data_IF_821096000886
#
_entry.id   IF_821096000886
#
_cell.length_a   1.000
_cell.length_b   1.000
_cell.length_c   1.000
_cell.angle_alpha   90.00
_cell.angle_beta   90.00
_cell.angle_gamma   90.00
#
_symmetry.space_group_name_H-M   'P 1'
#
loop_
_entity.id
_entity.type
_entity.pdbx_description
1 polymer ?
#
# COMPACT_ATOMS: atom_id res chain seq x y z
N UNK A 1 0.88 -39.00 -24.88
CA UNK A 1 1.97 -38.69 -23.58
C UNK A 1 2.14 -37.02 -23.14
N UNK A 2 1.05 -36.69 -22.71
CA UNK A 2 1.25 -35.28 -22.67
C UNK A 2 2.21 -34.87 -21.37
N UNK A 3 3.03 -34.16 -21.40
CA UNK A 3 4.28 -33.59 -20.92
C UNK A 3 3.90 -32.53 -19.87
N UNK A 4 3.33 -32.69 -18.63
CA UNK A 4 3.08 -31.72 -17.40
C UNK A 4 4.21 -30.98 -17.31
N UNK A 5 4.52 -30.04 -17.63
CA UNK A 5 5.54 -29.10 -17.32
C UNK A 5 5.15 -28.36 -15.97
N UNK A 6 5.59 -29.37 -14.35
CA UNK A 6 5.65 -28.58 -13.11
C UNK A 6 6.67 -27.44 -13.67
N UNK A 7 6.04 -26.53 -13.04
CA UNK A 7 6.94 -25.15 -13.28
C UNK A 7 7.73 -25.01 -11.56
N UNK A 8 8.38 -25.65 -11.37
CA UNK A 8 9.49 -25.85 -10.30
C UNK A 8 9.67 -24.16 -9.53
N UNK A 9 8.41 -23.69 -8.27
CA UNK A 9 8.99 -22.99 -8.02
C UNK A 9 9.92 -23.11 -6.20
N UNK A 10 11.21 -22.52 -6.88
CA UNK A 10 12.07 -22.65 -5.95
C UNK A 10 11.78 -21.88 -4.11
N UNK A 11 11.51 -22.63 -3.39
CA UNK A 11 10.78 -22.03 -2.00
C UNK A 11 12.33 -21.97 -1.38
N UNK A 12 13.11 -20.85 -0.74
CA UNK A 12 14.58 -21.05 -0.17
C UNK A 12 14.24 -20.89 1.19
N UNK A 13 13.98 -21.50 2.04
CA UNK A 13 13.86 -21.35 3.71
C UNK A 13 14.97 -21.31 4.67
N UNK A 14 15.34 -20.39 4.93
CA UNK A 14 16.65 -19.45 5.21
C UNK A 14 16.00 -19.83 7.09
N UNK A 15 16.28 -20.49 7.92
CA UNK A 15 15.83 -20.56 9.24
C UNK A 15 16.85 -19.41 9.80
N UNK A 16 16.55 -18.20 11.12
CA UNK A 16 17.13 -17.60 11.83
C UNK A 16 17.08 -18.03 13.16
N UNK A 17 17.85 -17.72 14.28
CA UNK A 17 18.09 -17.70 15.36
C UNK A 17 17.14 -17.33 16.37
N UNK A 18 15.68 -17.15 15.78
CA UNK A 18 14.30 -16.97 16.80
C UNK A 18 13.38 -17.86 15.79
N UNK A 19 13.58 -18.36 15.48
CA UNK A 19 12.56 -19.79 14.47
C UNK A 19 11.76 -19.09 13.42
N UNK A 20 12.27 -17.36 12.85
CA UNK A 20 11.45 -17.08 11.92
C UNK A 20 12.21 -17.95 10.88
N UNK A 21 10.73 -18.33 10.05
CA UNK A 21 10.91 -18.82 8.23
C UNK A 21 10.62 -17.89 8.31
N UNK A 22 11.11 -18.01 6.21
CA UNK A 22 10.94 -16.93 5.27
C UNK A 22 11.01 -17.74 3.89
N UNK A 23 9.99 -17.55 3.04
CA UNK A 23 10.30 -17.69 1.88
C UNK A 23 10.20 -16.32 0.49
N UNK A 24 10.79 -16.95 -0.38
CA UNK A 24 10.60 -15.62 -1.44
C UNK A 24 9.57 -16.08 -2.31
N UNK A 25 8.52 -15.62 -3.27
CA UNK A 25 7.30 -16.16 -4.32
C UNK A 25 7.83 -15.35 -5.63
N UNK A 26 7.44 -15.09 -6.73
CA UNK A 26 7.06 -14.39 -7.95
C UNK A 26 5.38 -14.28 -8.30
N UNK A 27 5.06 -13.42 -8.55
CA UNK A 27 3.91 -13.00 -9.42
C UNK A 27 3.66 -13.44 -10.31
N UNK A 28 2.56 -14.06 -11.10
CA UNK A 28 2.21 -13.93 -12.70
C UNK A 28 2.72 -12.85 -12.84
N UNK A 29 3.18 -12.99 -14.31
CA UNK A 29 3.88 -11.50 -14.63
C UNK A 29 2.79 -10.61 -15.84
N UNK A 30 3.32 -9.81 -16.01
CA UNK A 30 2.42 -8.58 -16.68
C UNK A 30 3.60 -7.88 -17.82
N UNK A 31 2.33 -7.90 -18.79
CA UNK A 31 3.21 -7.16 -20.10
C UNK A 31 3.43 -5.48 -19.80
N UNK A 32 4.37 -4.59 -20.09
CA UNK A 32 3.99 -3.60 -19.83
C UNK A 32 5.71 -2.80 -20.88
N UNK A 33 4.85 -2.03 -21.93
CA UNK A 33 5.57 -0.87 -22.81
C UNK A 33 5.77 0.12 -22.66
N UNK A 34 6.53 1.17 -23.67
CA UNK A 34 6.74 2.39 -22.94
C UNK A 34 5.28 3.64 -22.53
N UNK A 35 5.23 3.90 -22.01
CA UNK A 35 4.52 5.20 -21.27
C UNK A 35 3.32 4.56 -20.88
N UNK A 36 3.27 2.74 -20.98
CA UNK A 36 1.81 1.91 -20.56
C UNK A 36 1.86 2.32 -18.79
N UNK A 37 0.61 2.37 -18.62
CA UNK A 37 0.43 2.25 -16.90
C UNK A 37 -0.40 0.43 -17.32
N UNK A 38 0.06 -0.31 -16.47
CA UNK A 38 -0.85 -1.61 -16.44
C UNK A 38 -1.38 -1.49 -14.69
N UNK A 39 -2.43 -2.03 -14.62
CA UNK A 39 -3.27 -2.28 -13.68
C UNK A 39 -3.40 -3.41 -13.32
N UNK A 40 -3.65 -4.23 -11.94
CA UNK A 40 -3.64 -5.51 -12.35
C UNK A 40 -4.04 -6.05 -11.03
N UNK A 41 -5.21 -6.69 -10.92
CA UNK A 41 -5.34 -7.51 -9.57
C UNK A 41 -5.28 -9.07 -10.28
N UNK A 42 -4.38 -9.61 -9.14
CA UNK A 42 -3.79 -11.02 -9.34
C UNK A 42 -3.95 -11.76 -8.14
N UNK A 43 -5.13 -12.63 -8.27
CA UNK A 43 -5.91 -13.61 -7.22
C UNK A 43 -5.19 -14.51 -6.71
N UNK A 44 -5.19 -14.89 -5.28
CA UNK A 44 -4.27 -16.33 -5.04
C UNK A 44 -3.16 -16.39 -5.18
N UNK A 45 -2.66 -15.28 -4.90
CA UNK A 45 -0.96 -15.62 -4.83
C UNK A 45 -0.51 -16.06 -3.31
N UNK A 46 0.52 -17.00 -4.06
CA UNK A 46 1.46 -17.85 -3.17
C UNK A 46 1.52 -17.29 -1.71
N UNK A 47 1.20 -17.26 -0.77
CA UNK A 47 1.24 -17.08 0.50
C UNK A 47 1.61 -18.36 1.60
N UNK A 48 2.25 -18.13 2.75
CA UNK A 48 2.65 -19.24 3.91
C UNK A 48 1.10 -19.74 4.25
N UNK A 49 0.84 -20.66 4.42
CA UNK A 49 -0.26 -21.61 5.02
C UNK A 49 0.07 -21.90 6.41
N UNK A 50 -1.07 -22.76 7.34
CA UNK A 50 -1.36 -22.69 8.56
C UNK A 50 -1.89 -21.46 9.12
N UNK A 51 -1.83 -21.87 10.81
CA UNK A 51 -2.08 -20.55 11.49
C UNK A 51 -0.82 -19.99 11.75
N UNK A 52 -0.53 -18.72 11.43
CA UNK A 52 1.09 -18.07 11.29
C UNK A 52 0.72 -16.75 11.75
N UNK A 53 2.11 -16.01 12.17
CA UNK A 53 2.06 -15.06 12.28
C UNK A 53 3.45 -13.98 11.39
N UNK A 54 2.24 -13.15 10.74
CA UNK A 54 3.32 -12.68 9.77
C UNK A 54 4.32 -11.96 10.19
N UNK A 55 5.89 -11.34 9.71
CA UNK A 55 6.64 -10.68 10.71
C UNK A 55 6.79 -9.28 9.53
N UNK A 56 7.29 -9.70 8.09
CA UNK A 56 7.66 -8.71 7.30
C UNK A 56 6.72 -9.54 6.02
N UNK A 57 6.95 -7.92 5.24
CA UNK A 57 6.57 -8.32 3.82
C UNK A 57 6.90 -7.12 2.47
N UNK A 58 7.96 -7.75 1.64
CA UNK A 58 8.46 -6.75 1.19
C UNK A 58 8.56 -7.33 -0.52
N UNK A 59 8.48 -6.58 -1.41
CA UNK A 59 8.33 -7.16 -2.66
C UNK A 59 9.12 -5.55 -3.44
N UNK A 60 9.46 -6.27 -4.76
CA UNK A 60 9.95 -5.85 -5.97
C UNK A 60 9.96 -5.71 -7.28
N UNK A 61 9.99 -4.93 -7.90
CA UNK A 61 9.44 -5.34 -9.67
C UNK A 61 10.70 -5.91 -10.35
N UNK A 62 10.53 -7.02 -10.65
CA UNK A 62 12.02 -7.95 -11.10
C UNK A 62 11.39 -7.95 -13.00
N UNK A 63 12.46 -7.78 -14.03
CA UNK A 63 12.47 -8.54 -15.06
C UNK A 63 12.61 -10.16 -15.10
N UNK A 64 12.63 -10.25 -16.24
CA UNK A 64 12.56 -11.60 -17.07
C UNK A 64 13.82 -12.86 -15.74
N UNK A 65 14.86 -11.58 -16.08
CA UNK A 65 16.29 -12.48 -15.43
C UNK A 65 16.33 -12.37 -14.03
N UNK A 66 15.05 -11.72 -13.59
CA UNK A 66 14.89 -11.44 -11.81
C UNK A 66 15.76 -10.14 -11.16
N UNK A 67 16.05 -9.19 -12.29
CA UNK A 67 16.98 -8.02 -11.97
C UNK A 67 15.89 -6.97 -11.82
N UNK A 68 16.41 -6.61 -10.53
CA UNK A 68 15.23 -5.04 -10.14
C UNK A 68 15.24 -3.93 -10.87
N UNK A 69 14.25 -3.60 -10.96
CA UNK A 69 14.12 -2.69 -12.47
C UNK A 69 13.52 -1.37 -11.78
N UNK A 70 14.98 -0.46 -12.22
CA UNK A 70 14.87 0.95 -11.62
C UNK A 70 13.31 1.91 -11.96
N UNK A 71 13.12 2.60 -10.89
CA UNK A 71 12.37 3.54 -11.27
C UNK A 71 12.19 4.57 -12.08
N UNK A 72 12.90 5.18 -12.77
CA UNK A 72 13.27 6.02 -14.03
C UNK A 72 12.74 5.42 -15.06
N UNK A 73 12.40 3.60 -14.89
CA UNK A 73 11.76 2.74 -16.16
C UNK A 73 10.51 2.53 -16.01
N UNK A 74 10.45 1.58 -14.87
CA UNK A 74 9.02 0.90 -14.53
C UNK A 74 8.87 1.72 -13.30
N UNK A 75 8.10 2.88 -13.19
CA UNK A 75 7.75 3.10 -11.89
C UNK A 75 6.35 2.44 -10.87
N UNK A 76 7.22 2.02 -10.08
CA UNK A 76 6.02 0.76 -8.90
C UNK A 76 5.19 1.95 -8.21
N UNK A 77 3.86 2.28 -8.67
CA UNK A 77 2.97 3.43 -8.03
C UNK A 77 2.56 2.80 -7.38
N UNK A 78 1.98 1.72 -6.94
CA UNK A 78 1.58 0.63 -5.77
C UNK A 78 1.33 -0.64 -5.94
N UNK A 79 1.86 -1.43 -4.76
CA UNK A 79 1.30 -2.74 -4.46
C UNK A 79 0.08 -2.62 -3.30
N UNK A 80 -0.48 -3.70 -3.55
CA UNK A 80 -1.01 -4.02 -1.68
C UNK A 80 -1.82 -5.30 -2.13
N UNK A 81 -1.28 -5.77 -0.71
CA UNK A 81 -1.79 -7.23 -0.58
C UNK A 81 -3.21 -7.03 0.22
N UNK A 82 -4.03 -7.08 -0.03
CA UNK A 82 -5.86 -7.45 -0.07
C UNK A 82 -6.34 -8.91 0.64
N UNK A 83 -6.80 -9.21 1.74
CA UNK A 83 -7.12 -10.18 2.25
C UNK A 83 -8.52 -10.43 1.65
N UNK A 84 -8.91 -11.69 1.71
CA UNK A 84 -9.86 -12.23 1.03
C UNK A 84 -10.82 -13.45 1.75
N UNK A 85 -11.34 -14.25 1.52
CA UNK A 85 -12.03 -15.26 1.92
C UNK A 85 -12.98 -15.88 1.32
N UNK A 86 -13.05 -17.06 0.60
CA UNK A 86 -13.15 -17.55 -1.01
C UNK A 86 -14.25 -19.05 -0.10
N UNK A 87 -15.45 -18.69 -0.90
CA UNK A 87 -16.42 -19.78 -0.74
C UNK A 87 -15.69 -21.08 -1.52
N UNK A 88 -15.46 -22.57 -0.89
CA UNK A 88 -14.95 -23.45 -1.36
C UNK A 88 -15.63 -24.11 -2.89
N UNK A 89 -16.80 -24.05 -2.61
CA UNK A 89 -17.60 -24.65 -3.58
C UNK A 89 -17.97 -23.71 -4.83
N UNK A 90 -17.79 -22.55 -4.83
CA UNK A 90 -17.57 -21.33 -5.34
C UNK A 90 -16.26 -21.03 -6.79
N UNK A 91 -14.56 -21.95 -6.11
CA UNK A 91 -13.20 -21.44 -6.29
C UNK A 91 -14.00 -22.51 -8.10
N UNK A 92 -13.99 -23.22 -8.41
CA UNK A 92 -14.22 -23.23 -9.91
C UNK A 92 -14.82 -22.34 -10.87
N UNK A 93 -15.98 -21.49 -10.24
CA UNK A 93 -16.90 -20.69 -10.70
C UNK A 93 -15.92 -19.23 -11.19
N UNK A 94 -15.53 -19.05 -9.65
CA UNK A 94 -14.50 -17.59 -9.59
C UNK A 94 -13.46 -18.04 -10.71
N UNK A 95 -12.62 -18.72 -10.72
CA UNK A 95 -11.14 -19.12 -11.83
C UNK A 95 -11.62 -18.87 -13.32
N UNK A 96 -13.30 -19.79 -13.72
CA UNK A 96 -13.69 -19.05 -14.80
C UNK A 96 -13.99 -18.01 -15.53
N UNK A 97 -15.01 -17.41 -14.47
CA UNK A 97 -15.40 -16.23 -14.56
C UNK A 97 -14.87 -14.88 -14.52
N UNK A 98 -13.99 -15.03 -13.29
CA UNK A 98 -13.35 -13.83 -12.79
C UNK A 98 -14.50 -13.05 -11.68
N UNK A 99 -15.84 -13.58 -11.71
CA UNK A 99 -16.91 -12.65 -10.77
C UNK A 99 -16.46 -12.48 -9.61
N UNK A 100 -15.59 -11.64 -9.18
CA UNK A 100 -15.50 -11.67 -7.64
C UNK A 100 -16.99 -10.95 -6.78
N UNK A 101 -17.99 -10.62 -7.66
CA UNK A 101 -19.22 -10.71 -6.75
C UNK A 101 -19.45 -11.42 -5.64
N UNK A 102 -19.51 -12.98 -6.45
CA UNK A 102 -20.25 -14.02 -5.80
C UNK A 102 -18.59 -15.15 -5.40
N UNK A 103 -18.95 -15.62 -4.26
CA UNK A 103 -18.57 -16.36 -3.23
C UNK A 103 -16.87 -15.75 -2.67
N UNK A 104 -16.63 -14.39 -2.44
CA UNK A 104 -15.56 -13.73 -2.23
C UNK A 104 -15.86 -12.68 -1.24
N UNK A 105 -15.50 -12.53 0.42
CA UNK A 105 -15.63 -11.66 1.03
C UNK A 105 -13.78 -11.18 1.02
N UNK A 106 -14.09 -9.71 0.63
CA UNK A 106 -12.58 -8.81 1.21
C UNK A 106 -12.45 -8.37 3.22
N UNK A 107 -11.94 -9.31 3.27
CA UNK A 107 -11.21 -8.85 4.66
C UNK A 107 -10.41 -7.66 4.60
N UNK A 108 -10.75 -6.74 5.14
CA UNK A 108 -10.04 -5.01 5.28
C UNK A 108 -8.97 -4.93 6.74
N UNK A 109 -8.46 -4.17 7.17
CA UNK A 109 -7.61 -3.16 7.30
C UNK A 109 -8.45 -3.01 8.84
N UNK A 110 -8.25 -2.87 9.92
CA UNK A 110 -8.98 -1.55 10.97
C UNK A 110 -9.52 -0.76 10.82
N UNK A 111 -8.39 -0.13 10.02
CA UNK A 111 -8.65 1.39 9.72
C UNK A 111 -10.02 1.97 9.52
N UNK A 112 -10.42 3.22 9.58
CA UNK A 112 -11.55 3.81 9.44
C UNK A 112 -12.23 4.43 7.97
N UNK A 113 -11.65 4.75 6.96
CA UNK A 113 -11.62 4.67 5.76
C UNK A 113 -13.03 3.35 5.26
N UNK A 114 -14.00 3.95 4.78
CA UNK A 114 -15.17 3.30 4.06
C UNK A 114 -15.10 2.91 2.72
N UNK A 115 -16.00 1.89 1.98
CA UNK A 115 -16.03 1.84 0.96
C UNK A 115 -15.21 0.58 0.20
N UNK A 116 -14.12 0.88 -0.58
CA UNK A 116 -13.12 0.00 -0.88
C UNK A 116 -11.74 0.55 -1.34
N UNK A 117 -11.97 1.88 -0.19
CA UNK A 117 -10.73 2.69 -0.02
C UNK A 117 -9.70 1.89 1.16
N UNK A 118 -8.36 1.85 0.39
CA UNK A 118 -7.64 1.40 1.29
C UNK A 118 -7.89 0.44 2.20
N UNK A 119 -8.25 -0.83 1.61
CA UNK A 119 -8.73 -1.84 1.88
C UNK A 119 -7.27 -3.11 2.44
N UNK A 120 -6.29 -2.87 1.93
CA UNK A 120 -4.93 -3.34 1.86
C UNK A 120 -4.36 -3.78 3.22
N UNK A 121 -3.99 -4.72 3.66
CA UNK A 121 -2.95 -4.99 5.04
C UNK A 121 -1.40 -5.07 4.85
N UNK A 122 -0.86 -4.84 3.56
CA UNK A 122 0.58 -3.94 3.02
C UNK A 122 0.32 -3.61 1.42
N UNK A 123 1.49 -2.76 1.75
CA UNK A 123 1.82 -2.17 0.43
C UNK A 123 1.73 -1.01 0.61
N UNK A 124 2.55 -0.27 -0.67
CA UNK A 124 3.06 0.77 -0.09
C UNK A 124 3.71 1.34 -2.21
N UNK A 125 3.61 2.31 -2.15
CA UNK A 125 4.56 2.88 -3.33
C UNK A 125 5.76 2.39 -3.76
N UNK A 126 6.56 3.10 -4.79
CA UNK A 126 7.66 3.04 -5.12
C UNK A 126 8.99 2.79 -4.20
N UNK A 127 8.26 3.57 -2.64
CA UNK A 127 8.88 3.82 -1.10
C UNK A 127 9.27 2.51 -0.40
N UNK A 128 8.58 1.85 -1.30
CA UNK A 128 8.53 0.25 0.31
C UNK A 128 10.00 -0.47 -0.34
N UNK A 129 10.61 0.09 -1.12
CA UNK A 129 12.29 -0.73 -1.30
C UNK A 129 12.80 -0.31 0.36
N UNK A 130 12.85 0.90 0.39
CA UNK A 130 14.01 1.56 1.47
C UNK A 130 13.22 2.00 3.01
N UNK A 131 11.56 1.23 2.69
CA UNK A 131 10.93 1.26 3.85
C UNK A 131 11.20 -0.10 4.55
N UNK A 132 11.28 -0.55 6.07
CA UNK A 132 11.25 -1.61 6.38
C UNK A 132 10.04 -2.30 6.88
N UNK A 133 9.61 -3.41 6.29
CA UNK A 133 8.17 -3.34 6.78
C UNK A 133 8.09 -4.97 8.30
N UNK A 134 9.69 -5.18 8.84
CA UNK A 134 10.04 -5.93 9.74
C UNK A 134 8.73 -4.91 11.48
N UNK A 135 8.33 -6.11 11.75
CA UNK A 135 7.52 -6.18 12.84
C UNK A 135 8.44 -6.93 14.26
N UNK A 136 8.59 -5.94 15.58
CA UNK A 136 9.56 -6.72 16.37
C UNK A 136 8.79 -7.36 17.38
N UNK A 137 9.76 -8.77 17.88
CA UNK A 137 8.97 -9.69 18.46
C UNK A 137 8.36 -9.56 20.46
N UNK A 138 7.48 -9.77 20.48
CA UNK A 138 6.47 -11.77 19.89
C UNK A 138 5.13 -10.61 19.21
N UNK A 139 5.54 -9.68 18.44
CA UNK A 139 4.55 -8.96 17.86
C UNK A 139 4.16 -9.46 15.99
N UNK A 140 3.00 -9.89 15.94
CA UNK A 140 2.51 -10.44 14.49
C UNK A 140 1.64 -10.20 13.95
N UNK A 141 1.28 -9.84 12.84
CA UNK A 141 -0.06 -9.98 12.05
C UNK A 141 -0.66 -11.43 12.25
N UNK A 142 -1.85 -12.23 12.71
CA UNK A 142 -2.39 -13.16 13.18
C UNK A 142 -3.22 -13.54 11.84
N UNK A 143 -2.58 -14.92 10.91
CA UNK A 143 -3.40 -15.43 9.78
C UNK A 143 -3.77 -16.80 9.68
N UNK A 144 -4.67 -17.12 9.15
CA UNK A 144 -5.20 -18.68 9.00
C UNK A 144 -5.70 -18.86 10.57
N UNK A 145 -6.18 -18.17 11.42
CA UNK A 145 -6.86 -18.60 12.67
C UNK A 145 -7.94 -19.29 12.07
N UNK A 146 -7.74 -21.18 12.66
CA UNK A 146 -9.37 -21.66 12.50
C UNK A 146 -10.57 -21.58 13.08
N UNK A 147 -10.43 -21.01 14.24
CA UNK A 147 -11.45 -20.64 15.06
C UNK A 147 -12.32 -19.07 14.27
N UNK A 148 -11.35 -18.39 13.56
CA UNK A 148 -11.91 -17.33 12.81
C UNK A 148 -12.48 -17.46 11.59
N UNK A 149 -11.68 -18.39 10.42
CA UNK A 149 -12.35 -18.57 9.32
C UNK A 149 -13.19 -19.98 9.64
N UNK A 150 -14.20 -19.10 8.50
CA UNK A 150 -15.96 -19.42 8.12
C UNK A 150 -15.71 -21.11 7.63
N UNK A 151 -16.55 -22.14 8.45
CA UNK A 151 -16.88 -23.33 7.69
C UNK A 151 -17.02 -23.15 6.32
N UNK A 152 -16.12 -23.95 5.08
CA UNK A 152 -16.34 -24.03 4.10
C UNK A 152 -15.94 -22.60 3.33
N UNK A 153 -15.41 -21.60 3.76
CA UNK A 153 -14.03 -20.87 3.10
C UNK A 153 -12.36 -21.13 3.52
N UNK A 154 -11.64 -20.31 2.66
CA UNK A 154 -10.44 -20.60 2.69
C UNK A 154 -10.17 -19.15 2.62
N UNK A 155 -8.97 -18.94 3.13
CA UNK A 155 -8.50 -17.52 3.83
C UNK A 155 -7.02 -17.78 2.39
N UNK A 156 -7.67 -16.42 1.19
CA UNK A 156 -6.68 -16.43 0.11
C UNK A 156 -5.86 -14.35 0.16
N UNK A 157 -5.10 -14.28 -0.59
CA UNK A 157 -4.61 -13.07 -0.70
C UNK A 157 -4.93 -12.59 -2.09
N UNK A 158 -4.70 -11.56 -2.46
CA UNK A 158 -4.89 -10.55 -3.92
C UNK A 158 -3.58 -9.77 -3.61
N UNK A 159 -3.03 -9.21 -4.93
CA UNK A 159 -2.10 -7.77 -5.20
C UNK A 159 -3.46 -7.48 -5.86
N UNK A 160 -3.37 -6.07 -5.37
CA UNK A 160 -3.84 -4.62 -6.49
C UNK A 160 -2.51 -4.32 -6.90
N UNK A 161 -2.18 -3.63 -8.20
CA UNK A 161 -0.73 -3.63 -8.36
C UNK A 161 -1.01 -2.35 -9.58
N UNK A 162 -0.15 -1.64 -9.54
CA UNK A 162 -0.22 -0.77 -10.39
C UNK A 162 0.91 -0.23 -10.89
N UNK A 163 1.71 -0.06 -12.49
CA UNK A 163 3.10 -0.12 -12.79
C UNK A 163 3.04 0.96 -13.80
N UNK A 164 4.18 1.63 -13.74
CA UNK A 164 3.57 2.60 -15.25
C UNK A 164 5.49 3.17 -15.72
N UNK A 165 5.57 2.37 -17.06
CA UNK A 165 6.59 2.24 -17.66
C UNK A 165 6.63 3.73 -18.63
N UNK A 166 7.59 4.53 -17.49
CA UNK A 166 8.36 5.86 -17.99
C UNK A 166 9.17 6.38 -19.21
N UNK A 167 9.44 4.63 -19.34
CA UNK A 167 10.73 4.98 -21.04
C UNK A 167 10.02 5.92 -21.82
N UNK A 168 10.47 6.59 -22.80
CA UNK A 168 9.89 7.32 -23.73
C UNK A 168 9.32 8.44 -23.45
N UNK A 169 8.59 8.75 -22.31
CA UNK A 169 7.20 9.49 -21.45
C UNK A 169 8.09 11.01 -22.11
N UNK A 170 7.17 11.96 -22.33
CA UNK A 170 7.83 13.57 -22.10
C UNK A 170 8.25 13.90 -21.24
N UNK A 171 7.50 13.66 -19.80
CA UNK A 171 7.81 14.00 -19.05
C UNK A 171 7.25 13.11 -17.61
N UNK A 172 8.26 12.02 -17.31
CA UNK A 172 8.57 10.51 -16.37
C UNK A 172 7.54 11.40 -15.08
N UNK A 173 7.89 12.25 -14.54
CA UNK A 173 7.65 12.94 -13.05
C UNK A 173 6.04 13.26 -13.13
N UNK A 174 5.76 13.68 -14.19
CA UNK A 174 4.11 14.21 -14.40
C UNK A 174 3.41 12.80 -14.86
N UNK A 175 4.06 12.05 -15.27
CA UNK A 175 3.21 10.85 -15.78
C UNK A 175 3.39 9.44 -14.20
N UNK A 176 3.97 9.72 -13.84
CA UNK A 176 4.36 9.29 -12.36
C UNK A 176 3.10 9.79 -11.09
N UNK A 177 2.77 11.06 -11.62
CA UNK A 177 2.06 11.67 -10.56
C UNK A 177 0.61 11.73 -11.34
N UNK A 178 0.46 11.19 -12.49
CA UNK A 178 -1.17 10.92 -12.89
C UNK A 178 -1.78 12.18 -13.52
N UNK A 179 -0.81 12.98 -14.00
CA UNK A 179 -1.50 14.19 -14.42
C UNK A 179 -2.50 14.54 -15.70
N UNK A 180 -3.48 14.10 -15.86
CA UNK A 180 -4.13 14.24 -16.88
C UNK A 180 -3.70 14.40 -18.07
N UNK A 181 -3.07 15.64 -18.20
CA UNK A 181 -2.64 16.46 -19.72
C UNK A 181 -1.47 16.12 -20.28
N UNK A 182 -0.44 14.82 -19.31
CA UNK A 182 0.07 13.98 -19.93
C UNK A 182 -0.78 12.87 -20.53
N UNK A 183 -1.40 12.27 -20.06
CA UNK A 183 -2.06 10.55 -20.57
C UNK A 183 -2.74 10.70 -21.63
N UNK A 184 -2.93 9.89 -22.76
CA UNK A 184 -3.98 9.73 -23.76
C UNK A 184 -4.92 9.03 -23.39
N UNK A 185 -5.94 10.32 -22.77
CA UNK A 185 -7.12 10.04 -22.18
C UNK A 185 -8.53 9.83 -23.08
N UNK A 186 -9.05 8.88 -23.28
CA UNK A 186 -10.58 9.31 -23.58
C UNK A 186 -11.21 10.58 -23.81
N UNK A 187 -11.82 11.00 -25.57
CA UNK A 187 -12.31 12.40 -25.39
C UNK A 187 -13.38 12.41 -24.32
N UNK A 188 -14.20 11.44 -24.42
CA UNK A 188 -15.29 11.55 -23.28
C UNK A 188 -14.68 11.34 -21.63
N UNK A 189 -13.64 10.93 -21.41
CA UNK A 189 -13.32 10.68 -20.24
C UNK A 189 -13.90 11.33 -19.09
N UNK A 190 -14.00 12.80 -19.02
CA UNK A 190 -14.66 13.86 -17.81
C UNK A 190 -16.07 13.75 -17.81
N UNK A 191 -17.02 13.25 -18.79
CA UNK A 191 -18.17 12.81 -18.93
C UNK A 191 -18.86 11.51 -18.26
N UNK A 192 -17.84 10.19 -18.38
CA UNK A 192 -17.82 8.84 -17.83
C UNK A 192 -17.52 8.53 -16.69
N UNK A 193 -16.32 9.23 -16.22
CA UNK A 193 -15.81 9.00 -14.63
C UNK A 193 -16.12 9.93 -13.99
N UNK A 194 -17.02 8.82 -12.99
CA UNK A 194 -17.18 9.37 -11.65
C UNK A 194 -16.12 8.95 -10.62
N UNK A 195 -16.01 9.98 -9.45
CA UNK A 195 -14.89 10.01 -8.68
C UNK A 195 -15.23 9.02 -7.57
N UNK A 196 -14.23 9.27 -6.68
CA UNK A 196 -14.95 8.70 -5.11
C UNK A 196 -16.17 8.82 -4.23
N UNK A 197 -16.41 9.77 -4.53
CA UNK A 197 -18.02 10.17 -3.94
C UNK A 197 -19.17 9.69 -5.48
N UNK A 198 -18.90 8.78 -6.12
CA UNK A 198 -19.90 8.67 -7.11
C UNK A 198 -20.32 9.75 -7.60
N UNK A 199 -19.86 11.24 -7.92
CA UNK A 199 -20.25 11.96 -8.66
C UNK A 199 -19.21 12.01 -9.74
N UNK A 200 -19.84 12.62 -10.97
CA UNK A 200 -18.55 13.02 -12.32
C UNK A 200 -17.83 13.82 -12.10
N UNK A 201 -17.16 13.60 -12.23
CA UNK A 201 -15.24 13.94 -12.49
C UNK A 201 -15.39 15.17 -13.18
N UNK A 202 -14.74 16.48 -12.34
CA UNK A 202 -14.90 17.58 -13.02
C UNK A 202 -13.94 18.44 -13.86
N UNK A 203 -14.61 18.62 -14.82
CA UNK A 203 -13.81 18.87 -15.69
C UNK A 203 -12.22 19.84 -15.46
N UNK A 204 -12.09 20.67 -13.98
CA UNK A 204 -10.88 20.64 -13.63
C UNK A 204 -9.92 20.06 -12.75
N UNK A 205 -10.64 18.76 -12.91
CA UNK A 205 -9.74 17.72 -12.16
C UNK A 205 -8.19 17.49 -13.16
N UNK A 206 -7.05 17.73 -12.02
CA UNK A 206 -5.77 17.82 -13.30
C UNK A 206 -4.89 16.65 -13.62
N UNK A 207 -5.31 15.58 -12.64
CA UNK A 207 -4.65 14.37 -12.28
C UNK A 207 -4.97 14.15 -10.44
N UNK A 208 -4.13 12.76 -10.89
CA UNK A 208 -4.40 11.46 -9.40
C UNK A 208 -4.86 9.99 -10.05
N UNK A 209 -5.80 9.66 -9.15
CA UNK A 209 -5.98 7.95 -9.14
C UNK A 209 -6.89 8.04 -10.71
N UNK A 210 -7.31 8.69 -11.20
CA UNK A 210 -8.83 8.38 -12.20
C UNK A 210 -7.93 9.09 -13.43
N UNK A 211 -6.85 9.50 -13.29
CA UNK A 211 -6.30 9.49 -14.64
C UNK A 211 -4.77 8.60 -15.33
N UNK A 212 -5.07 7.77 -14.44
CA UNK A 212 -3.84 6.34 -14.18
C UNK A 212 -4.97 5.16 -14.33
N UNK A 213 -5.50 5.12 -15.28
CA UNK A 213 -6.67 3.70 -15.94
C UNK A 213 -5.48 2.61 -16.20
N UNK A 214 -6.24 1.29 -16.14
CA UNK A 214 -5.26 0.53 -16.87
C UNK A 214 -5.28 0.66 -18.21
N UNK A 215 -4.36 -0.04 -19.09
CA UNK A 215 -4.16 0.52 -20.16
C UNK A 215 -4.49 1.77 -21.27
N UNK A 216 -4.71 2.89 -20.30
CA UNK A 216 -4.27 4.62 -20.70
C UNK A 216 -2.50 4.15 -20.69
N UNK A 217 -2.06 5.06 -21.85
CA UNK A 217 -0.43 5.37 -21.96
C UNK A 217 -0.43 7.07 -21.73
N UNK A 218 0.70 6.98 -20.92
CA UNK A 218 1.42 8.35 -21.00
C UNK A 218 1.83 8.99 -22.33
N UNK A 219 1.91 10.14 -22.56
CA UNK A 219 2.39 10.76 -24.22
C UNK A 219 3.73 10.52 -23.51
N UNK A 220 4.12 10.31 -25.28
CA UNK A 220 5.50 9.56 -25.58
C UNK A 220 5.89 10.95 -25.97
N UNK A 221 7.53 11.16 -25.81
CA UNK A 221 8.46 11.90 -27.00
C UNK A 221 8.49 11.42 -28.56
N UNK A 222 8.31 12.93 -29.64
CA UNK A 222 8.49 11.83 -31.08
C UNK A 222 9.48 11.00 -31.68
N UNK A 223 8.49 10.12 -32.26
CA UNK A 223 9.76 8.88 -32.80
C UNK A 223 9.73 8.05 -31.81
N UNK A 224 9.77 7.47 -30.59
CA UNK A 224 9.82 6.84 -29.52
C UNK A 224 9.35 5.39 -29.78
N UNK A 225 9.82 4.21 -30.06
CA UNK A 225 9.26 3.15 -30.21
C UNK A 225 10.37 2.06 -29.02
N UNK A 226 9.29 0.98 -28.06
CA UNK A 226 10.46 0.55 -27.14
C UNK A 226 10.00 -1.14 -27.28
N UNK A 227 10.27 -2.08 -27.05
CA UNK A 227 9.85 -3.23 -26.70
C UNK A 227 9.36 -2.82 -25.28
N UNK A 228 8.30 -4.19 -25.48
CA UNK A 228 7.33 -4.64 -24.10
C UNK A 228 8.05 -5.65 -23.58
N UNK A 229 8.15 -5.34 -22.08
CA UNK A 229 8.62 -6.17 -21.30
C UNK A 229 7.28 -6.87 -20.34
N UNK A 230 8.06 -7.89 -20.25
CA UNK A 230 7.17 -9.17 -18.97
C UNK A 230 7.82 -8.75 -17.64
N UNK A 231 7.33 -8.46 -17.13
CA UNK A 231 7.76 -8.02 -15.84
C UNK A 231 6.95 -8.64 -14.76
N UNK A 232 7.48 -9.01 -13.30
CA UNK A 232 6.76 -10.01 -12.03
C UNK A 232 7.09 -9.19 -10.91
N UNK A 233 5.92 -9.43 -10.08
CA UNK A 233 6.35 -8.91 -8.37
C UNK A 233 7.51 -9.82 -7.66
N UNK A 234 8.57 -9.74 -7.79
CA UNK A 234 9.32 -10.77 -6.57
C UNK A 234 8.70 -10.42 -5.01
N UNK A 235 8.43 -10.94 -4.24
CA UNK A 235 8.17 -10.77 -2.38
C UNK A 235 8.73 -11.86 -2.18
N UNK A 236 8.98 -11.23 -0.43
CA UNK A 236 10.14 -12.34 0.48
C UNK A 236 8.65 -11.81 1.50
N UNK A 237 8.29 -13.05 2.11
CA UNK A 237 7.31 -12.67 3.71
C UNK A 237 7.99 -13.45 4.84
N UNK A 238 8.10 -13.09 5.64
CA UNK A 238 8.91 -13.54 6.92
C UNK A 238 7.39 -13.44 7.98
N UNK A 239 7.53 -15.20 8.68
CA UNK A 239 6.51 -15.38 9.36
C UNK A 239 7.15 -16.34 10.46
N UNK A 240 6.27 -16.44 11.69
CA UNK A 240 6.25 -17.70 12.40
C UNK A 240 5.15 -18.35 12.67
N UNK A 241 5.32 -19.24 13.03
CA UNK A 241 3.99 -20.52 13.66
C UNK A 241 3.44 -19.98 14.48
N UNK A 242 2.09 -19.97 14.52
CA UNK A 242 1.60 -19.30 16.33
C UNK A 242 1.46 -20.01 16.80
N UNK A 243 1.95 -19.44 17.79
CA UNK A 243 1.94 -20.23 19.08
C UNK A 243 0.99 -18.60 20.55
N UNK A 244 1.15 -19.53 21.58
CA UNK A 244 0.47 -18.81 22.34
C UNK A 244 1.11 -17.48 22.95
N UNK A 245 2.47 -17.41 22.17
CA UNK A 245 3.56 -16.32 23.06
C UNK A 245 3.41 -15.06 21.90
N UNK A 246 2.99 -14.92 20.70
CA UNK A 246 2.75 -14.50 19.92
C UNK A 246 1.64 -13.35 20.35
N UNK A 247 1.55 -12.05 19.90
CA UNK A 247 1.02 -10.82 20.37
C UNK A 247 0.05 -10.64 18.95
N UNK A 248 -0.76 -10.95 18.71
CA UNK A 248 -1.42 -10.17 17.11
C UNK A 248 -1.88 -8.58 17.29
N UNK A 249 -1.75 -8.27 16.16
CA UNK A 249 -1.60 -6.72 15.43
C UNK A 249 -2.98 -6.49 15.05
N UNK A 250 -3.10 -5.37 15.41
CA UNK A 250 -4.18 -4.38 14.36
C UNK A 250 -4.07 -3.72 13.26
N UNK A 251 -3.69 -3.58 12.25
CA UNK A 251 -3.59 -2.95 11.65
C UNK A 251 -4.36 -1.94 10.65
N UNK A 252 -3.93 -0.13 11.02
CA UNK A 252 -4.84 0.52 10.83
C UNK A 252 -4.10 1.92 9.65
N UNK A 253 -5.07 1.76 8.51
CA UNK A 253 -4.59 2.84 7.62
C UNK A 253 -5.42 4.04 7.82
N UNK A 254 -4.44 5.31 8.32
CA UNK A 254 -5.19 6.98 8.57
C UNK A 254 -4.89 8.05 7.11
N UNK A 255 -5.72 8.43 7.07
CA UNK A 255 -5.80 9.21 5.82
C UNK A 255 -6.18 10.60 6.25
N UNK A 256 -4.71 11.84 5.79
CA UNK A 256 -5.11 13.35 6.31
C UNK A 256 -6.35 14.25 5.29
N UNK A 257 -6.23 13.38 4.16
CA UNK A 257 -7.94 13.82 3.81
C UNK A 257 -9.26 13.17 3.96
N UNK A 258 -8.88 12.86 5.40
CA UNK A 258 -10.40 11.92 5.62
C UNK A 258 -11.10 13.22 6.40
N UNK A 259 -12.45 13.50 6.07
CA UNK A 259 -13.17 14.33 6.73
C UNK A 259 -14.41 14.04 7.81
N UNK A 260 -13.77 13.50 8.64
CA UNK A 260 -14.77 13.13 9.63
C UNK A 260 -15.88 13.97 10.15
N UNK A 261 -17.10 13.16 10.01
CA UNK A 261 -18.57 13.58 10.40
C UNK A 261 -19.01 13.08 11.73
N UNK A 262 -19.96 13.94 12.58
CA UNK A 262 -20.80 13.21 13.33
C UNK A 262 -21.94 12.64 12.67
N UNK A 263 -22.92 11.47 12.66
CA UNK A 263 -23.95 11.11 13.00
C UNK A 263 -24.42 10.57 14.67
N UNK A 264 -24.71 11.71 15.41
CA UNK A 264 -25.13 11.54 16.16
C UNK A 264 -23.92 10.82 17.13
N UNK A 265 -23.61 9.60 18.27
CA UNK A 265 -22.70 9.33 18.53
C UNK A 265 -21.79 8.29 17.47
N UNK A 266 -21.79 8.64 16.32
CA UNK A 266 -20.83 7.36 15.30
C UNK A 266 -20.03 8.87 14.40
N UNK A 267 -19.14 8.27 14.18
CA UNK A 267 -18.30 9.22 13.61
C UNK A 267 -17.77 8.61 12.27
N UNK A 268 -18.57 9.48 10.52
CA UNK A 268 -18.49 9.07 9.61
C UNK A 268 -16.99 9.57 8.99
N UNK A 269 -15.90 8.71 8.46
CA UNK A 269 -15.14 8.72 7.85
C UNK A 269 -14.92 9.22 6.56
N UNK A 270 -15.05 10.03 5.61
CA UNK A 270 -15.22 10.57 4.30
C UNK A 270 -13.70 10.41 3.57
N UNK A 271 -13.07 9.55 3.52
CA UNK A 271 -11.62 9.88 3.10
C UNK A 271 -11.41 10.13 1.03
N UNK A 272 -10.52 10.42 1.43
CA UNK A 272 -10.70 10.71 -0.66
C UNK A 272 -9.25 9.97 -1.00
N UNK A 273 -8.63 9.68 0.14
CA UNK A 273 -7.43 8.59 -0.62
C UNK A 273 -5.97 9.28 -1.16
N UNK A 274 -6.48 10.58 -1.52
CA UNK A 274 -5.42 11.72 -2.43
C UNK A 274 -5.96 13.04 -2.58
N UNK A 275 -5.23 14.37 -2.83
CA UNK A 275 -5.40 15.69 -3.15
C UNK A 275 -4.59 15.99 -3.98
N UNK A 276 -4.81 17.34 -4.38
CA UNK A 276 -4.48 18.30 -4.96
C UNK A 276 -3.44 19.15 -4.62
N UNK A 277 -2.18 19.46 -4.40
CA UNK A 277 -1.87 20.73 -4.76
C UNK A 277 -1.73 22.06 -5.22
N UNK A 278 -2.37 23.00 -4.89
CA UNK A 278 -2.56 23.87 -5.88
C UNK A 278 -1.05 24.66 -5.62
N UNK A 279 0.10 25.33 -6.89
CA UNK A 279 0.89 25.73 -6.62
C UNK A 279 0.59 27.54 -5.51
N UNK A 280 0.96 27.81 -4.41
CA UNK A 280 1.02 28.65 -3.85
C UNK A 280 2.08 30.30 -4.85
N UNK A 281 2.31 30.97 -5.82
CA UNK A 281 2.75 31.43 -5.91
C UNK A 281 3.49 32.74 -5.24
N UNK A 282 3.12 32.99 -3.92
CA UNK A 282 3.35 34.09 -2.99
C UNK A 282 4.26 33.81 -2.17
N UNK A 283 4.58 32.64 -1.89
CA UNK A 283 5.30 31.86 -0.79
C UNK A 283 6.10 30.87 -0.60
N UNK A 284 7.22 30.46 0.18
CA UNK A 284 7.64 29.34 -0.34
C UNK A 284 7.03 28.31 1.46
N UNK A 285 6.58 28.94 2.09
CA UNK A 285 6.03 27.89 2.76
C UNK A 285 5.13 26.63 2.54
N UNK A 286 5.97 25.44 3.14
CA UNK A 286 5.51 24.30 2.89
C UNK A 286 3.83 23.58 2.84
N UNK A 287 3.00 22.84 2.15
CA UNK A 287 1.68 22.83 1.93
C UNK A 287 1.67 21.53 3.23
N UNK A 288 0.74 22.12 4.05
CA UNK A 288 0.09 21.39 4.94
C UNK A 288 -1.20 20.66 4.83
N UNK A 289 -1.33 19.28 4.90
CA UNK A 289 -2.84 18.98 5.16
C UNK A 289 -2.91 18.01 6.21
N UNK A 290 -4.40 18.39 7.27
CA UNK A 290 -4.50 17.63 8.26
C UNK A 290 -5.99 17.06 8.48
N UNK A 291 -5.99 15.96 8.90
CA UNK A 291 -6.90 15.09 9.71
C UNK A 291 -7.42 15.13 11.16
N UNK A 292 -8.42 15.33 11.61
CA UNK A 292 -8.37 14.70 13.29
C UNK A 292 -9.11 12.90 12.95
N UNK A 293 -8.62 12.10 13.53
CA UNK A 293 -9.23 10.66 13.10
C UNK A 293 -9.62 10.18 14.87
N UNK A 294 -10.78 9.84 15.17
CA UNK A 294 -10.97 9.36 15.78
C UNK A 294 -11.19 7.94 15.85
N UNK A 295 -10.09 7.43 17.10
CA UNK A 295 -9.67 5.97 16.80
C UNK A 295 -11.06 5.27 17.45
N UNK A 296 -12.10 4.34 16.95
CA UNK A 296 -12.69 3.36 17.86
C UNK A 296 -12.48 2.29 18.58
N UNK A 297 -11.05 1.94 18.45
CA UNK A 297 -10.25 1.11 18.81
C UNK A 297 -8.65 1.71 19.39
N UNK A 298 -8.64 1.85 20.45
CA UNK A 298 -6.70 2.23 20.62
C UNK A 298 -6.09 1.07 20.57
N UNK A 299 -4.72 1.34 21.21
CA UNK A 299 -4.12 0.33 21.68
C UNK A 299 -2.66 0.77 21.31
N UNK A 300 -1.27 -0.27 22.05
CA UNK A 300 -0.17 0.09 22.15
C UNK A 300 0.41 0.35 20.51
N UNK A 301 1.01 0.80 20.57
CA UNK A 301 1.66 1.62 18.56
C UNK A 301 2.77 0.25 19.22
N UNK A 302 2.96 -0.28 17.76
CA UNK A 302 4.10 -1.72 17.70
C UNK A 302 4.74 -0.77 16.56
N UNK A 303 4.42 -0.13 15.74
CA UNK A 303 4.81 0.08 14.47
C UNK A 303 4.04 1.17 13.72
N UNK A 304 4.80 2.00 13.09
CA UNK A 304 4.09 3.15 12.31
C UNK A 304 5.10 3.47 11.10
N UNK A 305 4.74 4.12 10.06
CA UNK A 305 5.09 4.57 8.89
C UNK A 305 4.23 5.15 7.92
N UNK A 306 4.47 5.80 7.05
CA UNK A 306 3.90 6.53 6.07
C UNK A 306 3.84 6.40 4.35
N UNK A 307 2.77 6.49 4.00
CA UNK A 307 2.46 5.91 2.34
C UNK A 307 2.64 7.30 1.87
N UNK A 308 4.15 8.01 1.03
CA UNK A 308 3.74 9.30 0.60
C UNK A 308 4.65 9.68 -0.94
N UNK A 309 4.38 10.67 -1.54
CA UNK A 309 4.47 10.76 -2.83
C UNK A 309 5.94 11.74 -3.13
N UNK A 310 6.35 11.46 -3.90
CA UNK A 310 7.61 12.19 -4.69
C UNK A 310 6.92 13.77 -4.11
N UNK A 311 7.94 14.66 -2.96
CA UNK A 311 7.83 15.63 -2.92
C UNK A 311 7.14 16.30 -1.58
N UNK A 312 7.22 15.20 -0.57
CA UNK A 312 6.46 14.87 0.87
C UNK A 312 8.04 15.56 1.71
N UNK A 313 7.84 16.28 2.81
CA UNK A 313 8.81 16.84 3.62
C UNK A 313 9.11 15.97 5.06
N UNK A 314 7.74 15.86 5.77
CA UNK A 314 7.58 15.11 6.52
C UNK A 314 6.40 14.79 6.53
N UNK A 315 5.84 13.92 7.49
CA UNK A 315 4.68 13.27 7.92
C UNK A 315 4.43 12.66 9.15
N UNK A 316 3.49 13.54 10.43
CA UNK A 316 3.81 13.47 11.73
C UNK A 316 2.34 12.92 12.01
N UNK A 317 1.95 11.71 12.44
CA UNK A 317 1.32 11.37 13.97
C UNK A 317 0.96 11.95 15.39
N UNK A 318 0.10 12.37 15.93
CA UNK A 318 0.14 12.70 16.98
C UNK A 318 -1.13 12.79 17.83
N UNK A 319 -0.98 12.39 18.81
CA UNK A 319 -1.90 11.86 20.26
C UNK A 319 -3.29 13.41 20.41
N UNK A 320 -4.12 12.89 21.44
CA UNK A 320 -5.04 14.17 21.30
C UNK A 320 -4.67 15.42 22.18
N UNK A 321 -3.87 15.36 22.67
CA UNK A 321 -2.76 16.24 23.67
C UNK A 321 -1.78 16.66 23.04
N UNK A 322 -1.42 16.41 21.31
CA UNK A 322 -0.55 17.36 20.76
C UNK A 322 0.79 16.11 20.82
N UNK A 323 0.72 15.45 21.57
CA UNK A 323 1.91 14.43 21.59
C UNK A 323 2.70 14.18 20.21
N UNK A 324 3.77 14.19 20.38
CA UNK A 324 4.41 13.64 18.65
C UNK A 324 4.32 11.73 19.58
N UNK A 325 3.70 10.96 18.39
CA UNK A 325 3.12 9.48 18.34
C UNK A 325 4.44 9.19 17.28
N UNK A 326 4.79 9.04 16.04
CA UNK A 326 5.31 8.79 15.00
C UNK A 326 5.38 9.65 14.14
N UNK A 327 7.20 10.37 13.90
CA UNK A 327 6.93 11.12 12.47
C UNK A 327 7.85 9.79 11.60
N UNK A 328 7.37 10.23 10.16
CA UNK A 328 8.23 9.58 9.18
C UNK A 328 8.83 10.47 8.61
N UNK A 329 9.54 10.54 7.82
CA UNK A 329 10.62 10.68 6.88
C UNK A 329 11.26 10.49 5.93
N UNK A 330 11.26 11.15 4.33
CA UNK A 330 11.43 10.17 3.07
C UNK A 330 12.75 10.33 3.13
N UNK A 331 12.87 9.35 2.36
CA UNK A 331 14.20 9.07 2.11
C UNK A 331 14.26 9.15 0.29
N UNK A 332 15.37 10.14 -0.25
CA UNK A 332 15.52 10.28 -1.73
C UNK A 332 16.49 9.39 -2.16
N UNK A 333 16.54 8.88 -3.40
CA UNK A 333 17.48 8.22 -3.88
C UNK A 333 18.74 9.35 -4.86
N UNK A 334 19.83 9.24 -4.57
CA UNK A 334 21.11 9.57 -4.93
C UNK A 334 21.53 9.13 -5.99
N UNK A 335 21.61 7.90 -6.54
CA UNK A 335 21.97 7.26 -7.81
C UNK A 335 21.04 6.67 -8.84
N UNK A 336 21.67 5.52 -9.69
CA UNK A 336 21.04 5.11 -10.70
C UNK A 336 20.76 3.46 -10.65
N UNK A 337 21.18 3.02 -9.19
CA UNK A 337 20.54 1.75 -8.97
C UNK A 337 19.28 1.79 -8.30
N UNK A 338 18.78 0.30 -9.07
CA UNK A 338 17.61 0.04 -8.31
C UNK A 338 17.12 -0.03 -6.64
N UNK A 339 16.38 0.73 -5.95
CA UNK A 339 16.18 1.33 -4.75
C UNK A 339 16.66 2.77 -4.28
N UNK A 340 17.83 3.25 -5.28
CA UNK A 340 18.46 4.26 -4.79
C UNK A 340 18.25 5.59 -5.92
N UNK A 341 17.44 5.76 -6.69
CA UNK A 341 17.11 6.29 -8.17
C UNK A 341 16.68 7.93 -7.83
N UNK A 342 17.78 8.84 -8.21
CA UNK A 342 17.94 9.75 -7.85
C UNK A 342 16.76 11.01 -8.07
N UNK A 343 16.07 11.61 -7.06
CA UNK A 343 14.95 12.13 -7.24
C UNK A 343 13.28 11.69 -7.08
N UNK A 344 13.79 10.10 -7.45
CA UNK A 344 12.44 9.37 -6.55
C UNK A 344 12.86 8.77 -4.76
N UNK A 345 11.31 9.26 -4.54
CA UNK A 345 11.24 8.49 -3.09
C UNK A 345 11.25 7.41 -3.11
N UNK A 346 12.56 6.73 -2.38
CA UNK A 346 12.66 5.20 -2.67
C UNK A 346 12.73 4.55 -1.00
N UNK A 347 12.07 5.69 -0.08
CA UNK A 347 11.86 4.50 1.49
C UNK A 347 11.54 6.04 1.87
N UNK A 348 10.48 5.57 3.16
CA UNK A 348 9.98 6.32 4.71
C UNK A 348 10.96 5.73 5.53
N UNK A 349 10.76 6.57 6.96
CA UNK A 349 11.32 6.26 8.31
C UNK A 349 10.15 5.93 8.90
N UNK A 350 10.52 4.61 9.78
CA UNK A 350 9.66 3.63 10.67
C UNK A 350 9.80 4.26 12.23
N UNK A 351 8.74 3.66 12.49
CA UNK A 351 8.83 4.14 14.01
C UNK A 351 8.36 2.93 14.61
N UNK A 352 9.64 2.72 15.70
CA UNK A 352 9.60 1.58 16.43
C UNK A 352 9.70 2.15 17.84
N UNK A 353 8.44 2.16 18.58
CA UNK A 353 8.56 2.82 20.25
C UNK A 353 8.25 1.59 20.69
N UNK A 354 9.30 2.50 21.99
CA UNK A 354 9.27 0.87 23.07
C UNK A 354 8.63 0.13 23.21
N UNK A 355 7.59 -1.04 23.36
CA UNK A 355 6.71 -1.61 23.61
C UNK A 355 6.38 -1.49 25.14
N UNK A 356 4.88 -0.76 24.61
CA UNK A 356 4.30 -0.36 26.39
C UNK A 356 4.39 0.97 26.58
N UNK A 357 5.15 1.94 25.78
CA UNK A 357 5.53 3.39 26.42
C UNK A 357 4.67 4.39 25.24
N UNK A 358 4.13 3.90 24.35
CA UNK A 358 2.78 4.63 23.64
C UNK A 358 1.64 3.80 23.55
N UNK A 359 0.29 4.08 24.38
CA UNK A 359 -0.83 3.95 24.57
C UNK A 359 -2.21 4.95 23.89
N UNK A 360 -2.48 4.34 22.99
CA UNK A 360 -3.63 5.06 22.27
C UNK A 360 -4.97 4.63 22.85
N UNK A 361 -5.68 5.49 23.03
CA UNK A 361 -6.88 5.35 24.33
C UNK A 361 -7.87 4.97 23.05
N UNK A 362 -9.24 4.34 23.77
CA UNK A 362 -9.97 4.39 22.87
C UNK A 362 -11.01 5.26 22.48
N UNK A 363 -11.25 6.11 21.78
CA UNK A 363 -11.95 7.24 21.57
C UNK A 363 -10.84 8.50 21.42
N UNK A 364 -9.54 7.77 21.21
CA UNK A 364 -8.49 9.42 20.77
C UNK A 364 -8.38 9.32 19.61
N UNK A 365 -8.73 11.41 19.88
CA UNK A 365 -8.41 11.66 18.39
C UNK A 365 -7.27 11.93 18.24
N UNK A 366 -6.37 11.24 16.92
CA UNK A 366 -5.28 11.59 16.50
C UNK A 366 -5.53 12.60 15.59
N UNK A 367 -4.54 13.41 15.72
CA UNK A 367 -3.97 14.07 14.78
C UNK A 367 -3.13 14.04 13.26
N UNK A 368 -3.32 13.66 12.23
CA UNK A 368 -2.36 13.27 11.11
C UNK A 368 -2.60 14.59 9.77
N UNK A 369 -0.55 15.15 10.19
CA UNK A 369 -0.15 16.06 9.38
C UNK A 369 0.81 15.44 8.33
N UNK A 370 0.38 16.03 7.41
CA UNK A 370 1.45 15.18 5.92
C UNK A 370 1.43 17.11 5.11
N UNK A 371 3.03 17.23 5.27
CA UNK A 371 3.67 18.13 5.01
C UNK A 371 4.72 18.02 3.74
N UNK A 372 3.82 18.63 2.89
CA UNK A 372 4.37 18.84 1.16
C UNK A 372 5.54 20.30 0.61
N UNK A 373 6.11 20.00 -0.06
CA UNK A 373 6.40 21.14 -0.71
C UNK A 373 5.44 21.73 -1.68
N UNK A 374 5.45 23.21 -1.25
CA UNK A 374 4.82 23.99 -1.58
C UNK A 374 5.03 24.15 -3.69
N UNK A 375 4.72 23.07 -3.98
CA UNK A 375 5.16 22.83 -6.00
C UNK A 375 3.52 22.18 -5.90
N UNK A 376 2.76 23.00 -7.41
CA UNK A 376 2.12 22.25 -7.98
C UNK A 376 1.80 20.18 -8.16
N UNK A 377 0.89 19.79 -7.55
CA UNK A 377 1.19 18.24 -7.37
C UNK A 377 -0.35 18.07 -7.64
N UNK A 378 -0.36 16.48 -7.98
CA UNK A 378 -1.58 16.13 -8.43
C UNK A 378 -1.32 15.10 -7.72
N UNK A 379 -2.58 14.16 -7.12
CA UNK A 379 -2.44 12.69 -6.27
C UNK A 379 -1.22 12.79 -5.59
N UNK A 380 -1.00 13.63 -4.46
CA UNK A 380 -0.74 13.89 -3.24
C UNK A 380 -1.17 12.52 -2.26
N UNK A 381 -0.54 12.18 -1.85
CA UNK A 381 -0.79 11.25 -0.65
C UNK A 381 -0.65 11.73 0.79
N UNK A 382 -1.59 10.85 1.74
CA UNK A 382 -1.42 11.22 3.14
C UNK A 382 -1.80 10.69 3.67
N UNK A 383 -1.36 9.21 3.63
CA UNK A 383 -1.27 8.25 4.51
C UNK A 383 -0.56 7.64 5.44
N UNK A 384 -0.80 7.24 6.37
CA UNK A 384 0.00 6.47 7.81
C UNK A 384 -0.44 5.32 8.44
N UNK A 385 0.43 4.25 8.53
CA UNK A 385 -0.15 3.37 8.11
C UNK A 385 0.81 2.47 9.75
N UNK A 386 -0.22 2.23 10.89
CA UNK A 386 0.12 2.02 12.55
C UNK A 386 -0.48 0.40 12.78
N UNK A 387 0.29 -0.17 13.09
CA UNK A 387 0.29 -1.59 13.60
C UNK A 387 0.20 -1.22 15.50
N UNK A 388 -1.24 -1.60 16.18
CA UNK A 388 -1.80 -1.85 17.21
C UNK A 388 -1.92 -3.24 17.83
N UNK A 389 -0.99 -3.75 18.76
CA UNK A 389 -1.52 -4.41 19.73
C UNK A 389 -1.90 -3.64 21.11
N UNK A 390 -3.34 -4.72 21.26
CA UNK A 390 -4.36 -4.70 22.27
C UNK A 390 -4.09 -4.69 23.75
N UNK A 391 -3.13 -5.56 23.88
CA UNK A 391 -2.40 -5.96 24.92
C UNK A 391 -0.55 -5.85 25.10
N UNK A 392 -0.28 -5.92 25.81
CA UNK A 392 1.23 -5.67 26.26
C UNK A 392 1.75 -6.92 27.23
N UNK A 393 2.73 -8.22 26.88
CA UNK A 393 3.18 -8.78 27.57
C UNK A 393 3.57 -7.97 28.96
N UNK A 394 2.87 -8.45 29.98
CA UNK A 394 3.72 -7.97 31.66
C UNK A 394 5.22 -7.58 31.40
N UNK A 395 6.00 -8.26 30.78
CA UNK A 395 7.38 -7.81 31.13
C UNK A 395 7.41 -6.67 30.32
N UNK A 396 7.01 -6.10 29.34
CA UNK A 396 7.03 -4.47 29.15
C UNK A 396 6.70 -3.82 30.04
N UNK A 397 5.55 -4.06 30.19
CA UNK A 397 4.87 -3.14 31.61
C UNK A 397 6.03 -2.50 32.15
N UNK A 398 6.46 -3.70 32.39
CA UNK A 398 7.58 -3.82 34.35
C UNK A 398 8.72 -2.54 34.27
N UNK A 399 8.86 -2.52 32.49
CA UNK A 399 10.81 -1.44 32.30
C UNK A 399 10.06 -0.14 31.73
N UNK A 400 9.12 0.57 32.25
CA UNK A 400 8.48 1.96 31.79
C UNK A 400 8.53 1.99 33.81
#
# INVERSE_FOLDING_TARGET
>A
MMLLFDTTQSVVLEPDENQIKSATFLSENFEVGPGKIVVKTLLDIDFPRGHIGVKSFDVEVVDEDGNSVPLYETYLHHWFAVKYIENITMSQYITQSHDLRNGIEFERNDGACQGFLLPHYWGLGAESRGTSSNLPDPFAVELGNPTKIKHGFKEKWLFSIMVIDTRGTQDKKGCTKCRCKLMNLPKDFYNVTTGINGQLLPRNYKGGLFCCQDNVQCKLRNGIRGPTRKLSLRYKIKWVDWDEHQVPLKFYILDSTDRVRSNGSTPIHDCQAEYTIPRNHNNDIPHVKKANIPMTKGGYLIYGTSHMHTGVVNVTLYGQNGRVLCTSNPKYGTGKEAGNEKGYLVGMSVCYPKPGSIKIEDGEILTLESVYENKFRTGAMGHFYIYLAEQIPNKYLKEI
#
